data_IF_539534937622
#
_entry.id   IF_539534937622
#
_cell.length_a   1.000
_cell.length_b   1.000
_cell.length_c   1.000
_cell.angle_alpha   90.00
_cell.angle_beta   90.00
_cell.angle_gamma   90.00
#
_symmetry.space_group_name_H-M   'P 1'
#
loop_
_entity.id
_entity.type
_entity.pdbx_description
1 polymer ?
#
# COMPACT_ATOMS: atom_id res chain seq x y z
N UNK A 1 19.92 41.49 -27.55
CA UNK A 1 20.84 40.27 -26.64
C UNK A 1 19.15 39.34 -26.41
N UNK A 2 19.36 38.24 -27.16
CA UNK A 2 18.56 36.93 -26.89
C UNK A 2 19.02 36.06 -25.98
N UNK A 3 18.11 35.96 -24.70
CA UNK A 3 17.78 35.36 -24.26
C UNK A 3 17.31 33.69 -24.53
N UNK A 4 18.52 33.05 -25.15
CA UNK A 4 17.79 31.71 -25.23
C UNK A 4 17.92 30.43 -23.72
N UNK A 5 16.32 30.18 -24.03
CA UNK A 5 16.07 29.73 -23.00
C UNK A 5 16.34 28.56 -22.58
N UNK A 6 17.20 27.78 -21.87
CA UNK A 6 17.77 26.24 -21.96
C UNK A 6 17.08 25.52 -21.28
N UNK A 7 16.15 24.86 -22.27
CA UNK A 7 14.90 24.00 -21.72
C UNK A 7 15.59 22.77 -21.38
N UNK A 8 16.27 22.59 -19.82
CA UNK A 8 17.13 21.17 -19.76
C UNK A 8 16.00 20.18 -19.75
N UNK A 9 15.78 19.09 -20.77
CA UNK A 9 15.03 18.12 -21.21
C UNK A 9 15.83 17.32 -20.32
N UNK A 10 15.36 16.78 -18.89
CA UNK A 10 15.88 15.58 -18.24
C UNK A 10 15.82 14.55 -18.68
N UNK A 11 16.69 14.01 -18.92
CA UNK A 11 16.75 12.58 -19.96
C UNK A 11 15.82 11.79 -19.13
N UNK A 12 15.10 10.76 -19.89
CA UNK A 12 14.04 9.40 -19.10
C UNK A 12 14.85 8.24 -18.30
N UNK A 13 16.40 8.55 -18.99
CA UNK A 13 16.47 6.75 -18.47
C UNK A 13 17.83 6.90 -17.75
N UNK A 14 18.07 8.07 -16.94
CA UNK A 14 18.99 7.95 -15.85
C UNK A 14 18.54 7.13 -14.58
N UNK A 15 19.63 5.93 -14.62
CA UNK A 15 19.14 4.92 -13.44
C UNK A 15 18.74 5.60 -12.15
N UNK A 16 17.91 5.89 -11.28
CA UNK A 16 17.90 6.62 -9.94
C UNK A 16 18.87 5.38 -8.82
N UNK A 17 20.04 5.97 -9.10
CA UNK A 17 21.38 5.12 -8.67
C UNK A 17 20.78 4.45 -6.70
N UNK A 18 19.58 4.63 -6.42
CA UNK A 18 19.58 3.75 -5.13
C UNK A 18 17.70 3.52 -5.72
N UNK A 19 17.49 2.85 -6.39
CA UNK A 19 16.07 2.64 -7.10
C UNK A 19 16.07 0.63 -6.40
N UNK A 20 15.17 1.01 -5.93
CA UNK A 20 15.19 -1.07 -5.41
C UNK A 20 13.63 -1.36 -5.60
N UNK A 21 13.43 -2.59 -5.87
CA UNK A 21 12.43 -3.54 -6.59
C UNK A 21 11.33 -3.16 -5.73
N UNK A 22 10.11 -2.54 -6.06
CA UNK A 22 8.99 -2.44 -4.81
C UNK A 22 8.22 -3.46 -4.42
N UNK A 23 7.74 -3.66 -2.96
CA UNK A 23 7.21 -4.63 -2.26
C UNK A 23 5.60 -4.35 -2.36
N UNK A 24 4.33 -4.78 -2.66
CA UNK A 24 3.46 -4.20 -2.71
C UNK A 24 2.45 -4.81 -2.09
N UNK A 25 2.28 -4.02 -0.56
CA UNK A 25 1.43 -4.75 0.63
C UNK A 25 -0.44 -4.70 0.59
N UNK A 26 -1.27 -4.93 0.88
CA UNK A 26 -2.91 -4.34 1.10
C UNK A 26 -2.11 -3.33 2.30
N UNK A 27 -3.25 -2.22 1.88
CA UNK A 27 -3.27 -0.15 2.66
C UNK A 27 -4.34 -0.95 3.85
N UNK A 28 -4.72 0.23 3.99
CA UNK A 28 -5.88 0.58 5.50
C UNK A 28 -6.95 0.03 5.17
N UNK A 29 -7.22 0.32 3.97
CA UNK A 29 -8.73 0.50 3.05
C UNK A 29 -8.25 -0.37 2.08
N UNK A 30 -9.87 -1.04 1.69
CA UNK A 30 -10.06 -2.06 0.17
C UNK A 30 -9.69 -1.22 -0.60
N UNK A 31 -8.84 -2.11 -2.05
CA UNK A 31 -8.19 -1.28 -2.85
C UNK A 31 -7.27 -0.15 -2.52
N UNK A 32 -6.74 -0.29 -1.80
CA UNK A 32 -5.64 0.74 -1.30
C UNK A 32 -4.19 0.08 -1.28
N UNK A 33 -3.14 0.09 -2.11
CA UNK A 33 -1.79 -0.38 -1.82
C UNK A 33 -1.02 0.19 -1.03
N UNK A 34 -0.15 -0.19 -0.03
CA UNK A 34 1.06 0.18 0.32
C UNK A 34 2.54 -0.74 0.16
N UNK A 35 3.35 0.60 -0.47
CA UNK A 35 4.37 -0.09 -1.31
C UNK A 35 5.76 0.38 -0.58
N UNK A 36 6.32 -0.74 -0.27
CA UNK A 36 7.59 -0.67 0.67
C UNK A 36 8.88 -0.99 -0.48
N UNK A 37 9.86 0.00 -0.27
CA UNK A 37 11.47 0.04 -0.67
C UNK A 37 12.02 -1.25 -0.06
N UNK A 38 12.98 -1.40 -0.22
CA UNK A 38 14.68 -2.45 0.14
C UNK A 38 14.47 -2.32 1.39
N UNK A 39 14.53 -1.17 2.24
CA UNK A 39 14.82 -0.81 3.37
C UNK A 39 13.49 -1.04 4.01
N UNK A 40 12.56 -1.50 3.70
CA UNK A 40 11.23 -1.93 4.84
C UNK A 40 10.20 -0.33 4.43
N UNK A 41 10.87 0.71 4.81
CA UNK A 41 10.04 2.16 4.86
C UNK A 41 8.55 1.81 3.90
N UNK A 42 7.69 2.15 4.23
CA UNK A 42 6.66 2.14 3.52
C UNK A 42 5.72 3.48 3.06
N UNK A 43 5.44 3.40 1.54
CA UNK A 43 4.97 5.06 1.52
C UNK A 43 3.06 4.85 0.64
N UNK A 44 3.01 5.82 0.57
CA UNK A 44 1.64 5.67 -0.07
C UNK A 44 1.60 6.90 -1.45
N UNK A 45 1.06 6.66 -2.29
CA UNK A 45 0.77 7.48 -3.67
C UNK A 45 0.28 9.05 -3.52
N UNK A 46 1.09 9.88 -3.21
CA UNK A 46 0.63 11.59 -2.91
C UNK A 46 0.31 12.11 -4.45
N UNK A 47 1.03 12.13 -5.53
CA UNK A 47 0.57 12.70 -6.95
C UNK A 47 1.14 11.55 -7.79
N UNK A 48 0.68 11.66 -8.82
CA UNK A 48 1.28 11.23 -10.33
C UNK A 48 1.98 12.37 -11.31
N UNK A 49 3.27 11.97 -11.82
CA UNK A 49 3.51 13.10 -12.54
C UNK A 49 3.15 13.17 -14.29
N UNK A 50 3.23 14.10 -14.92
CA UNK A 50 2.86 13.88 -16.57
C UNK A 50 3.76 12.75 -17.22
N UNK A 51 5.62 12.65 -16.29
CA UNK A 51 6.02 11.45 -16.99
C UNK A 51 5.88 10.30 -16.39
N UNK A 52 4.59 9.99 -15.72
CA UNK A 52 4.40 8.64 -15.23
C UNK A 52 4.77 7.97 -13.70
N UNK A 53 5.99 9.08 -13.33
CA UNK A 53 6.66 8.65 -11.98
C UNK A 53 5.66 9.29 -11.30
N UNK A 54 5.30 8.21 -9.97
CA UNK A 54 4.80 8.90 -8.86
C UNK A 54 5.54 9.25 -7.74
N UNK A 55 4.97 10.30 -6.98
CA UNK A 55 5.53 11.41 -5.73
C UNK A 55 5.25 10.09 -4.58
N UNK A 56 6.09 9.28 -3.80
CA UNK A 56 5.87 8.91 -2.67
C UNK A 56 5.93 9.82 -1.38
N UNK A 57 4.66 9.36 -0.27
CA UNK A 57 4.88 9.74 0.91
C UNK A 57 4.89 8.22 2.05
N UNK A 58 6.01 8.71 2.75
CA UNK A 58 5.36 8.10 4.04
C UNK A 58 4.32 7.95 4.80
N UNK A 59 3.82 6.49 4.58
CA UNK A 59 2.64 6.17 4.96
C UNK A 59 2.60 6.61 6.83
N UNK A 60 3.50 7.14 7.41
CA UNK A 60 3.27 7.60 9.08
C UNK A 60 2.78 8.87 9.10
N UNK A 61 2.27 9.06 10.10
CA UNK A 61 1.75 10.40 10.33
C UNK A 61 3.03 11.56 10.99
N UNK A 62 3.30 12.48 10.30
CA UNK A 62 4.15 14.04 10.13
C UNK A 62 5.14 12.84 10.06
N UNK A 63 5.85 11.72 9.27
CA UNK A 63 6.85 11.51 8.94
C UNK A 63 7.42 12.46 7.44
N UNK A 64 8.88 12.55 7.74
CA UNK A 64 8.48 13.60 5.99
C UNK A 64 9.17 12.39 4.97
N UNK A 65 9.29 10.87 5.07
CA UNK A 65 9.71 9.99 4.47
C UNK A 65 9.52 10.20 3.37
N UNK A 66 9.95 10.23 1.90
CA UNK A 66 9.42 10.62 0.35
C UNK A 66 10.25 10.17 -0.15
N UNK A 67 9.99 9.36 -1.56
CA UNK A 67 9.92 8.78 -2.61
C UNK A 67 9.85 9.19 -4.07
N UNK A 68 10.13 8.75 -4.86
CA UNK A 68 9.60 8.46 -6.29
C UNK A 68 9.54 6.75 -6.62
N UNK A 69 8.51 6.91 -7.28
CA UNK A 69 8.23 5.42 -7.77
C UNK A 69 7.84 5.32 -8.99
N UNK A 70 8.91 4.98 -9.91
CA UNK A 70 8.65 4.63 -11.53
C UNK A 70 8.46 2.93 -11.93
N UNK A 71 7.59 3.00 -12.93
CA UNK A 71 7.58 1.94 -13.71
C UNK A 71 8.54 1.57 -14.62
N UNK A 72 9.19 0.78 -14.94
CA UNK A 72 10.22 0.33 -15.68
C UNK A 72 9.92 -1.40 -16.25
N UNK A 73 9.06 -0.88 -17.08
CA UNK A 73 8.43 -2.57 -18.27
C UNK A 73 7.59 -3.17 -17.43
N UNK A 74 6.53 -2.45 -16.75
CA UNK A 74 5.88 -3.55 -15.73
C UNK A 74 6.64 -3.81 -14.40
N UNK A 75 7.51 -3.44 -14.24
CA UNK A 75 8.30 -3.83 -12.74
C UNK A 75 8.49 -2.48 -12.06
N UNK A 76 8.11 -2.20 -10.91
CA UNK A 76 7.94 -0.76 -9.68
C UNK A 76 8.95 -0.63 -9.01
N UNK A 77 9.95 -0.24 -9.18
CA UNK A 77 10.55 0.58 -8.27
C UNK A 77 10.55 1.86 -7.85
N UNK A 78 11.01 1.79 -6.83
CA UNK A 78 11.27 3.39 -5.60
C UNK A 78 12.09 3.41 -5.05
N UNK A 79 12.39 5.23 -5.62
CA UNK A 79 13.53 5.61 -4.96
C UNK A 79 13.49 6.79 -3.63
N UNK A 80 14.01 6.30 -2.39
CA UNK A 80 13.75 7.32 -1.44
C UNK A 80 15.18 8.81 -2.28
N UNK A 81 14.01 9.73 -1.61
CA UNK A 81 14.39 11.19 -1.65
C UNK A 81 14.55 11.87 -0.43
N UNK A 82 13.96 11.45 0.57
CA UNK A 82 13.73 12.66 1.70
C UNK A 82 13.68 11.26 2.92
N UNK A 83 14.27 11.76 3.83
CA UNK A 83 14.66 10.67 5.01
C UNK A 83 13.79 10.73 6.11
N UNK A 84 13.48 9.37 6.53
CA UNK A 84 12.79 9.40 7.29
C UNK A 84 13.25 9.92 9.00
N UNK A 85 12.31 10.61 10.23
CA UNK A 85 12.60 11.19 11.27
C UNK A 85 11.86 10.84 12.09
N UNK A 86 10.68 10.45 12.32
CA UNK A 86 9.27 10.12 13.25
C UNK A 86 9.20 9.14 12.90
N UNK A 87 9.64 7.90 12.32
CA UNK A 87 9.02 6.52 11.49
C UNK A 87 9.97 5.49 12.14
N UNK A 88 9.98 4.16 12.37
CA UNK A 88 10.63 3.09 12.68
C UNK A 88 9.87 1.93 11.46
N UNK A 89 11.24 1.38 10.64
CA UNK A 89 10.33 0.44 10.36
C UNK A 89 9.56 -0.87 10.82
N UNK A 90 8.39 -1.39 11.01
CA UNK A 90 7.52 -1.98 11.43
C UNK A 90 6.87 -3.14 11.05
N UNK A 91 6.79 -4.02 10.81
CA UNK A 91 5.83 -4.84 9.93
C UNK A 91 5.04 -5.06 10.13
N UNK A 92 4.41 -5.38 11.68
CA UNK A 92 3.10 -5.39 12.61
C UNK A 92 1.54 -4.73 12.07
N UNK A 93 2.18 -3.33 11.46
CA UNK A 93 1.21 -2.73 11.03
C UNK A 93 0.53 -2.67 9.62
N UNK A 94 1.53 -3.56 8.90
CA UNK A 94 1.40 -3.98 7.63
C UNK A 94 0.61 -5.58 7.23
N UNK A 95 1.07 -6.33 7.96
CA UNK A 95 0.90 -7.93 8.75
C UNK A 95 -0.67 -7.27 9.18
N UNK A 96 -0.77 -6.58 10.20
CA UNK A 96 -2.55 -6.67 10.26
C UNK A 96 -3.21 -5.81 9.57
N UNK A 97 -2.89 -5.15 8.26
CA UNK A 97 -3.81 -4.25 7.38
C UNK A 97 -4.33 -5.80 6.70
N UNK A 98 -2.72 -6.70 5.81
CA UNK A 98 -2.96 -8.05 5.41
C UNK A 98 -3.89 -8.86 5.64
N UNK A 99 -3.79 -8.97 7.38
CA UNK A 99 -4.73 -9.92 7.90
C UNK A 99 -5.93 -9.40 7.09
N UNK A 100 -6.09 -8.21 7.63
CA UNK A 100 -7.52 -7.49 7.75
C UNK A 100 -8.18 -7.81 6.57
N UNK A 101 -7.27 -7.06 4.98
CA UNK A 101 -7.61 -7.69 4.13
C UNK A 101 -8.26 -8.89 3.56
N UNK A 102 -7.57 -9.92 3.96
CA UNK A 102 -8.20 -11.61 3.99
C UNK A 102 -9.76 -11.94 4.42
N UNK A 103 -9.46 -11.28 5.84
CA UNK A 103 -10.52 -11.29 6.93
C UNK A 103 -12.03 -10.72 5.83
N UNK A 104 -11.68 -9.58 5.40
CA UNK A 104 -12.62 -9.35 4.53
C UNK A 104 -13.34 -9.59 3.39
N UNK A 105 -12.15 -10.50 2.51
CA UNK A 105 -12.38 -10.83 1.18
C UNK A 105 -13.09 -11.64 1.48
N UNK A 106 -12.98 -13.21 2.61
CA UNK A 106 -13.09 -14.26 3.15
C UNK A 106 -14.69 -13.40 3.65
N UNK A 107 -15.23 -12.30 4.14
CA UNK A 107 -16.55 -12.44 4.83
C UNK A 107 -17.17 -11.90 3.44
N UNK A 108 -16.97 -11.57 2.81
CA UNK A 108 -17.40 -11.50 1.05
C UNK A 108 -17.82 -13.28 0.40
N UNK A 109 -16.99 -13.52 0.36
CA UNK A 109 -16.98 -14.89 -0.56
C UNK A 109 -17.39 -16.48 0.51
N UNK A 110 -17.28 -16.70 1.58
CA UNK A 110 -17.44 -17.08 2.61
C UNK A 110 -18.86 -16.39 3.72
N UNK A 111 -20.09 -16.29 2.73
CA UNK A 111 -21.38 -15.88 3.47
C UNK A 111 -21.90 -16.71 4.72
N UNK A 112 -21.70 -18.21 4.70
CA UNK A 112 -22.15 -18.85 5.99
C UNK A 112 -21.20 -19.07 6.62
N UNK A 113 -19.97 -18.73 6.49
CA UNK A 113 -18.81 -18.92 7.23
C UNK A 113 -19.36 -18.50 9.03
N UNK A 114 -19.16 -18.32 10.10
CA UNK A 114 -19.40 -17.57 10.75
C UNK A 114 -17.99 -16.41 11.25
N UNK A 115 -18.48 -15.24 11.59
CA UNK A 115 -17.34 -14.19 11.69
C UNK A 115 -16.36 -14.55 12.67
N UNK A 116 -16.42 -15.02 13.69
CA UNK A 116 -15.80 -15.60 14.88
C UNK A 116 -14.68 -16.49 14.22
N UNK A 117 -15.18 -17.77 13.58
CA UNK A 117 -14.24 -18.40 12.88
C UNK A 117 -13.42 -17.83 11.73
N UNK A 118 -13.84 -16.89 10.70
CA UNK A 118 -13.05 -16.01 9.59
C UNK A 118 -12.00 -15.40 10.60
N UNK A 119 -12.24 -14.56 11.90
CA UNK A 119 -11.69 -13.84 12.52
C UNK A 119 -10.11 -14.92 12.77
N UNK A 120 -10.69 -15.87 13.46
CA UNK A 120 -9.78 -16.89 14.62
C UNK A 120 -8.81 -17.19 13.76
N UNK A 121 -9.66 -18.21 12.39
CA UNK A 121 -8.13 -18.62 11.26
C UNK A 121 -7.69 -17.84 10.92
N UNK A 122 -7.65 -16.38 10.66
CA UNK A 122 -7.00 -15.41 9.88
C UNK A 122 -5.96 -14.63 10.74
N UNK A 123 -6.50 -14.88 12.04
CA UNK A 123 -5.16 -13.98 13.63
C UNK A 123 -4.36 -15.50 13.77
N UNK A 124 -4.60 -17.01 13.66
CA UNK A 124 -3.94 -17.47 14.47
C UNK A 124 -2.52 -17.45 14.08
N UNK A 125 -1.69 -17.59 15.16
CA UNK A 125 0.06 -17.18 15.06
C UNK A 125 0.20 -15.88 14.30
N UNK A 126 -0.30 -15.20 14.34
CA UNK A 126 -0.37 -13.69 13.61
C UNK A 126 -0.32 -12.42 14.72
N UNK A 127 0.87 -11.88 14.48
CA UNK A 127 0.99 -10.26 15.27
C UNK A 127 -0.50 -9.43 15.25
N UNK A 128 -1.19 -9.51 14.53
CA UNK A 128 -2.11 -9.03 14.47
C UNK A 128 -3.37 -9.64 15.24
N UNK A 129 -3.35 -10.23 15.55
CA UNK A 129 -4.13 -11.08 17.12
C UNK A 129 -3.63 -10.07 18.24
N UNK A 130 -2.37 -9.26 18.99
CA UNK A 130 -2.46 -8.01 19.24
C UNK A 130 -2.55 -6.55 19.56
N UNK A 131 -3.07 -6.59 18.11
CA UNK A 131 -3.31 -5.44 17.61
C UNK A 131 -4.77 -5.34 16.80
N UNK A 132 -5.91 -6.22 17.05
CA UNK A 132 -7.10 -5.69 16.47
C UNK A 132 -7.90 -7.26 17.38
N UNK A 133 -8.96 -6.80 17.63
CA UNK A 133 -10.15 -7.80 18.54
C UNK A 133 -11.07 -7.87 17.29
N UNK A 134 -11.84 -9.09 17.47
CA UNK A 134 -13.35 -9.56 16.39
C UNK A 134 -14.20 -8.40 16.66
N UNK A 135 -14.88 -7.63 18.02
CA UNK A 135 -15.14 -6.68 18.24
C UNK A 135 -15.21 -5.49 17.29
N UNK A 136 -13.89 -5.31 17.05
CA UNK A 136 -13.19 -3.83 16.64
C UNK A 136 -13.86 -3.74 15.14
N UNK A 137 -13.72 -5.76 14.76
CA UNK A 137 -13.66 -5.98 13.08
C UNK A 137 -14.94 -5.71 12.39
N UNK A 138 -16.02 -6.20 13.72
CA UNK A 138 -17.33 -6.58 13.55
C UNK A 138 -18.50 -5.75 12.51
N UNK A 139 -18.14 -4.40 13.08
CA UNK A 139 -19.23 -3.32 11.82
C UNK A 139 -18.53 -3.63 10.15
N UNK A 140 -16.77 -3.65 9.99
CA UNK A 140 -16.29 -3.41 8.76
C UNK A 140 -16.91 -5.02 8.30
N UNK A 141 -16.43 -6.44 8.90
CA UNK A 141 -17.28 -7.66 8.59
C UNK A 141 -18.59 -7.69 7.86
N UNK A 142 -19.23 -7.22 8.97
CA UNK A 142 -21.14 -7.05 8.46
C UNK A 142 -20.94 -6.42 7.26
N UNK A 143 -20.54 -5.60 7.05
CA UNK A 143 -20.41 -4.44 6.02
C UNK A 143 -19.98 -5.01 4.75
N UNK A 144 -18.46 -5.84 4.20
CA UNK A 144 -18.11 -6.46 3.40
C UNK A 144 -19.27 -8.06 3.17
N UNK A 145 -19.72 -8.56 4.33
CA UNK A 145 -20.59 -9.33 3.74
C UNK A 145 -21.94 -9.09 2.99
N UNK A 146 -22.34 -7.82 3.17
CA UNK A 146 -23.60 -7.37 2.51
C UNK A 146 -22.95 -6.73 1.04
N UNK A 147 -21.89 -6.47 1.10
CA UNK A 147 -21.34 -5.97 -0.21
C UNK A 147 -21.39 -7.23 -1.30
N UNK A 148 -22.79 -7.48 -2.52
CA UNK A 148 -22.60 -8.17 -3.31
C UNK A 148 -21.41 -7.94 -4.28
N UNK A 149 -20.76 -8.95 -4.66
CA UNK A 149 -19.60 -8.33 -5.53
C UNK A 149 -20.47 -7.49 -7.27
N UNK A 150 -20.36 -6.38 -7.88
CA UNK A 150 -20.84 -6.24 -8.79
C UNK A 150 -19.88 -7.56 -9.91
N UNK A 151 -21.16 -8.30 -9.79
CA UNK A 151 -20.77 -9.11 -11.22
C UNK A 151 -20.29 -8.05 -12.81
N UNK A 152 -19.10 -8.98 -13.16
CA UNK A 152 -18.81 -8.53 -14.27
C UNK A 152 -20.25 -8.61 -15.33
N UNK A 153 -20.69 -7.35 -15.32
CA UNK A 153 -21.22 -6.71 -16.57
C UNK A 153 -20.29 -7.17 -17.45
N UNK A 154 -20.40 -8.74 -18.53
CA UNK A 154 -20.04 -9.26 -19.20
C UNK A 154 -20.63 -8.52 -20.48
N UNK A 155 -19.98 -7.95 -21.42
CA UNK A 155 -19.87 -6.99 -22.74
C UNK A 155 -21.00 -7.98 -24.33
#
# INVERSE_FOLDING_TARGET
VDKTNESTLVDKSQPIEDAGPVLIMPGPRRGCNVYLDSRGYSYRIDSTRPNGSKRMKCVYRKCRGAAVMVDVEGTLFISPRTDHNNCSVSSKILELWAVKQRIFDRCRSEPDTAFSVIYLEETVGSPAAELTSLSQLMPSMRRYRRETDPEITES
#
